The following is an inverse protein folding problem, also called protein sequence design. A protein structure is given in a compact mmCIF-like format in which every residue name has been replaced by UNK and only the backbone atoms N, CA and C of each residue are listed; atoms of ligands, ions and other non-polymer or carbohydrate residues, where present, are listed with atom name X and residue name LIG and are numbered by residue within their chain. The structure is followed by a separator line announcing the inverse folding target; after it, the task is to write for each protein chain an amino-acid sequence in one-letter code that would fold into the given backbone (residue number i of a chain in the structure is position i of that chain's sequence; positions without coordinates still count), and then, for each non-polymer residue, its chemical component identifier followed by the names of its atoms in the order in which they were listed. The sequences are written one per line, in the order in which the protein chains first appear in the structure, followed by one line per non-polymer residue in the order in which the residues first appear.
data_IF_020322782089
#
_entry.id   IF_020322782089
#
_cell.length_a   1.000
_cell.length_b   1.000
_cell.length_c   1.000
_cell.angle_alpha   90.00
_cell.angle_beta   90.00
_cell.angle_gamma   90.00
#
_symmetry.space_group_name_H-M   'P 1'
#
loop_
_entity.id
_entity.type
_entity.pdbx_description
1 polymer ?
#
# COMPACT_ATOMS: atom_id res chain seq x y z
N UNK A 1 20.56 7.29 -8.54
CA UNK A 1 22.26 7.11 -9.21
C UNK A 1 22.72 9.00 -8.71
N UNK A 2 23.56 9.51 -8.29
CA UNK A 2 23.83 10.73 -8.03
C UNK A 2 23.38 11.96 -9.04
N UNK A 3 22.86 12.79 -9.13
CA UNK A 3 22.41 13.60 -9.73
C UNK A 3 21.33 13.42 -10.86
N UNK A 4 20.22 12.73 -10.20
CA UNK A 4 18.90 12.56 -10.45
C UNK A 4 18.18 13.06 -10.55
N UNK A 5 17.33 13.92 -10.79
CA UNK A 5 17.13 15.21 -10.63
C UNK A 5 15.29 14.71 -9.97
N UNK A 6 14.59 14.91 -9.12
CA UNK A 6 13.50 14.40 -8.40
C UNK A 6 12.36 15.52 -9.16
N UNK A 7 10.90 14.18 -9.29
CA UNK A 7 9.99 15.28 -9.58
C UNK A 7 9.34 15.97 -8.19
N UNK A 8 8.85 16.93 -8.38
CA UNK A 8 8.46 17.41 -7.15
C UNK A 8 6.79 16.96 -6.69
N UNK A 9 6.23 16.66 -5.30
CA UNK A 9 5.56 15.99 -5.10
C UNK A 9 4.85 17.04 -4.12
N UNK A 10 3.83 17.78 -4.75
CA UNK A 10 3.13 18.73 -3.77
C UNK A 10 1.85 18.42 -3.89
N UNK A 11 1.23 17.57 -4.29
CA UNK A 11 0.13 17.19 -4.63
C UNK A 11 -0.29 15.38 -4.86
N UNK A 12 -0.53 14.71 -3.75
CA UNK A 12 -1.09 13.02 -4.12
C UNK A 12 -2.90 12.75 -4.30
N UNK A 13 -2.73 12.16 -5.34
CA UNK A 13 -3.96 11.10 -5.67
C UNK A 13 -4.09 9.83 -4.89
N UNK A 14 -5.15 9.22 -3.92
CA UNK A 14 -5.20 8.16 -3.65
C UNK A 14 -6.49 7.34 -3.81
N UNK A 15 -6.52 6.23 -4.58
CA UNK A 15 -7.56 5.53 -5.23
C UNK A 15 -7.90 4.79 -4.40
N UNK A 16 -9.51 4.51 -3.80
CA UNK A 16 -9.83 3.75 -2.41
C UNK A 16 -9.61 4.58 -1.12
N UNK A 17 -10.92 4.63 -0.88
CA UNK A 17 -10.95 4.78 1.02
C UNK A 17 -11.09 4.06 1.73
N UNK A 18 -10.66 2.66 1.61
CA UNK A 18 -10.87 1.30 2.40
C UNK A 18 -9.35 1.30 3.14
N UNK A 19 -9.33 0.21 4.39
CA UNK A 19 -8.10 0.60 4.94
C UNK A 19 -7.18 0.42 4.66
N UNK A 20 -6.45 0.14 3.29
CA UNK A 20 -5.52 0.46 2.82
C UNK A 20 -5.57 1.58 2.33
N UNK A 21 -5.81 2.45 1.58
CA UNK A 21 -6.15 3.69 1.10
C UNK A 21 -6.62 4.58 1.80
N UNK A 22 -6.99 4.43 3.13
CA UNK A 22 -7.35 5.30 4.19
C UNK A 22 -5.86 5.77 4.76
N UNK A 23 -4.98 4.17 5.31
CA UNK A 23 -3.77 4.96 6.04
C UNK A 23 -2.51 5.31 5.13
N UNK A 24 -2.83 4.76 3.95
CA UNK A 24 -1.75 5.59 3.32
C UNK A 24 -2.04 7.31 2.84
N UNK A 25 -3.63 7.41 2.77
CA UNK A 25 -3.63 8.83 2.72
C UNK A 25 -3.33 9.84 4.10
N UNK A 26 -3.53 9.03 5.42
CA UNK A 26 -2.67 9.66 6.57
C UNK A 26 -1.20 10.03 6.26
N UNK A 27 -0.49 8.61 5.71
CA UNK A 27 1.10 9.13 5.65
C UNK A 27 1.54 10.45 4.90
N UNK A 28 0.73 10.60 3.74
CA UNK A 28 0.71 12.18 3.18
C UNK A 28 0.38 13.45 4.27
N UNK A 29 -0.99 12.90 4.61
CA UNK A 29 -1.23 14.18 5.39
C UNK A 29 -0.81 14.68 6.70
N UNK A 30 0.22 13.45 7.16
CA UNK A 30 1.20 13.57 8.65
C UNK A 30 2.76 14.25 7.84
N UNK A 31 2.76 14.32 6.23
CA UNK A 31 3.76 15.03 6.21
C UNK A 31 3.23 16.51 5.33
N UNK A 32 1.94 17.02 5.83
CA UNK A 32 1.69 18.15 5.31
C UNK A 32 1.42 18.01 3.94
N UNK A 33 0.90 17.25 2.88
CA UNK A 33 0.97 16.57 1.66
C UNK A 33 -0.79 16.98 1.10
N UNK A 34 -1.20 17.93 0.34
CA UNK A 34 -2.38 17.77 0.48
C UNK A 34 -2.96 16.19 -0.24
N UNK A 35 -4.31 15.64 0.20
CA UNK A 35 -4.44 13.86 -1.03
C UNK A 35 -5.84 14.73 -1.91
N UNK A 36 -5.87 14.29 -2.55
CA UNK A 36 -7.48 13.71 -3.25
C UNK A 36 -7.80 12.56 -3.06
N UNK A 37 -8.51 12.28 -1.97
CA UNK A 37 -9.06 10.79 -1.95
C UNK A 37 -10.67 10.13 -2.72
N UNK A 38 -10.45 9.72 -3.74
CA UNK A 38 -11.20 9.20 -5.00
C UNK A 38 -11.72 7.66 -4.14
N UNK A 39 -13.37 7.47 -4.78
CA UNK A 39 -13.60 6.30 -3.85
C UNK A 39 -14.79 6.06 -4.98
N UNK A 40 -15.40 4.59 -5.24
CA UNK A 40 -16.22 4.77 -6.52
C UNK A 40 -18.11 5.14 -6.14
N UNK A 41 -18.33 5.22 -4.43
CA UNK A 41 -19.19 5.15 -3.74
C UNK A 41 -19.12 6.09 -2.77
N UNK A 42 -20.27 6.93 -2.49
CA UNK A 42 -20.49 7.78 -1.63
C UNK A 42 -20.34 7.57 -0.24
N UNK A 43 -20.94 6.26 0.08
CA UNK A 43 -20.89 5.56 1.22
C UNK A 43 -19.76 5.47 1.83
N UNK A 44 -19.44 4.12 0.85
CA UNK A 44 -17.76 4.06 0.88
C UNK A 44 -16.28 4.72 1.47
N UNK A 45 -16.61 6.37 0.34
CA UNK A 45 -16.39 7.62 0.57
C UNK A 45 -16.02 7.92 2.39
N UNK A 46 -17.71 7.82 2.62
CA UNK A 46 -17.86 8.36 3.99
C UNK A 46 -17.42 7.78 5.27
N UNK A 47 -17.23 6.53 4.75
CA UNK A 47 -16.44 5.69 5.43
C UNK A 47 -15.36 6.01 6.13
N UNK A 48 -14.48 5.51 5.01
CA UNK A 48 -12.96 6.27 4.70
C UNK A 48 -12.98 7.39 5.72
N UNK A 49 -13.35 8.74 5.23
CA UNK A 49 -13.12 9.38 6.29
C UNK A 49 -13.21 9.65 7.37
N UNK A 50 -14.54 8.88 7.67
CA UNK A 50 -14.73 8.97 8.82
C UNK A 50 -13.82 7.69 10.06
N UNK A 51 -13.25 6.94 9.54
CA UNK A 51 -12.22 5.78 9.73
C UNK A 51 -10.80 6.89 10.22
N UNK A 52 -10.06 7.40 9.12
CA UNK A 52 -9.40 8.68 9.26
C UNK A 52 -9.13 9.39 10.14
N UNK A 53 -10.69 10.27 10.54
CA UNK A 53 -10.99 11.09 11.51
C UNK A 53 -10.87 10.53 12.87
N UNK A 54 -11.46 9.18 13.41
CA UNK A 54 -11.47 8.28 14.18
C UNK A 54 -9.55 8.00 14.49
N UNK A 55 -8.87 7.45 13.42
CA UNK A 55 -7.53 7.23 13.68
C UNK A 55 -7.12 8.37 14.57
N UNK A 56 -7.17 9.80 14.05
CA UNK A 56 -5.95 10.96 14.57
C UNK A 56 -6.90 11.28 15.93
N UNK A 57 -8.40 11.12 16.03
CA UNK A 57 -9.06 11.08 17.49
C UNK A 57 -8.60 10.46 18.57
N UNK A 58 -8.29 9.31 18.17
CA UNK A 58 -7.55 8.12 19.37
C UNK A 58 -6.15 8.53 19.33
N UNK A 59 -5.11 9.19 18.88
CA UNK A 59 -4.04 9.23 18.67
C UNK A 59 -4.04 10.57 19.54
N UNK A 60 -4.89 11.75 19.63
CA UNK A 60 -5.43 12.68 20.05
C UNK A 60 -5.85 12.38 21.69
N UNK A 61 -6.61 11.35 21.67
CA UNK A 61 -6.93 10.76 23.01
C UNK A 61 -5.76 9.95 24.26
N UNK A 62 -4.55 10.03 23.06
CA UNK A 62 -3.59 9.37 23.44
C UNK A 62 -2.43 10.37 23.88
N UNK A 63 -2.67 11.77 23.52
CA UNK A 63 -1.89 12.98 23.79
C UNK A 63 -1.20 13.34 23.52
N UNK A 64 -0.61 12.56 21.63
CA UNK A 64 0.13 12.64 20.81
C UNK A 64 -0.10 13.94 19.30
N UNK A 65 -1.57 14.24 19.42
CA UNK A 65 -1.64 14.99 18.95
C UNK A 65 -3.09 16.30 19.53
N UNK A 66 -2.61 17.36 19.20
CA UNK A 66 -3.94 18.46 19.42
C UNK A 66 -4.78 18.53 18.27
N UNK A 67 -5.94 19.15 18.87
CA UNK A 67 -7.32 19.18 18.10
C UNK A 67 -7.15 19.65 16.79
N UNK A 68 -6.41 21.18 16.78
CA UNK A 68 -6.24 21.82 15.62
C UNK A 68 -5.34 20.66 14.55
N UNK A 69 -4.43 20.13 14.98
CA UNK A 69 -3.81 19.49 14.05
C UNK A 69 -4.33 18.53 13.48
N UNK A 70 -5.67 17.83 14.33
CA UNK A 70 -6.14 17.07 13.86
C UNK A 70 -7.44 17.73 12.84
N UNK A 71 -7.98 18.85 12.90
CA UNK A 71 -8.59 19.75 11.86
C UNK A 71 -8.07 19.80 10.33
N UNK A 72 -6.77 20.78 10.99
CA UNK A 72 -5.39 21.07 9.63
C UNK A 72 -4.92 19.60 9.00
N UNK A 73 -5.01 18.25 9.36
CA UNK A 73 -4.88 17.08 8.69
C UNK A 73 -5.97 16.73 7.62
N UNK A 74 -7.28 16.47 8.46
CA UNK A 74 -8.28 16.75 8.05
C UNK A 74 -8.96 17.56 6.87
N UNK A 75 -8.35 18.90 6.94
CA UNK A 75 -8.65 19.66 5.96
C UNK A 75 -7.60 19.80 5.10
N UNK A 76 -6.96 18.97 4.91
CA UNK A 76 -5.68 18.12 3.73
C UNK A 76 -6.50 17.35 2.89
N UNK A 77 -7.71 16.92 2.98
CA UNK A 77 -8.17 16.12 2.29
C UNK A 77 -9.38 16.62 1.39
N UNK A 78 -9.44 16.50 0.11
CA UNK A 78 -10.64 16.58 -1.03
C UNK A 78 -10.75 15.35 -1.76
N UNK A 79 -12.66 14.67 -1.07
CA UNK A 79 -12.52 13.69 -1.66
C UNK A 79 -13.81 14.49 -2.69
N UNK A 80 -13.67 12.88 -3.12
CA UNK A 80 -13.95 13.17 -4.59
C UNK A 80 -14.75 11.01 -5.46
N UNK A 81 -15.89 11.53 -6.13
CA UNK A 81 -16.00 10.34 -6.54
C UNK A 81 -15.55 9.99 -8.31
N UNK A 82 -14.89 11.28 -8.81
CA UNK A 82 -14.55 11.54 -10.18
C UNK A 82 -13.14 11.20 -10.45
N UNK A 83 -12.44 10.68 -11.04
CA UNK A 83 -11.38 10.91 -11.85
C UNK A 83 -11.11 12.06 -12.60
N UNK A 84 -11.41 12.77 -12.96
CA UNK A 84 -10.86 14.24 -13.03
C UNK A 84 -10.34 15.05 -12.67
N UNK A 85 -10.70 14.92 -10.76
CA UNK A 85 -9.86 15.65 -9.83
C UNK A 85 -8.79 15.11 -9.61
N UNK A 86 -7.66 14.39 -10.63
CA UNK A 86 -6.86 13.57 -10.24
C UNK A 86 -5.82 14.25 -11.27
N UNK A 87 -6.29 15.52 -11.64
CA UNK A 87 -5.25 15.84 -12.73
C UNK A 87 -4.38 16.60 -12.82
N UNK A 88 -4.24 17.37 -11.14
CA UNK A 88 -3.73 18.02 -10.84
C UNK A 88 -2.57 17.24 -9.99
N UNK A 89 -2.44 15.85 -9.70
CA UNK A 89 -1.58 15.28 -9.48
C UNK A 89 -0.17 14.75 -9.56
N UNK A 90 0.82 14.96 -8.21
CA UNK A 90 2.04 14.51 -8.79
C UNK A 90 2.26 12.89 -8.81
N UNK A 91 1.27 12.29 -8.30
CA UNK A 91 1.51 10.99 -7.68
C UNK A 91 0.53 10.32 -7.78
N UNK A 92 -0.10 9.54 -7.93
CA UNK A 92 -1.47 8.68 -7.46
C UNK A 92 -0.89 7.51 -7.34
N UNK A 93 -1.87 7.30 -6.14
CA UNK A 93 -1.35 5.65 -5.69
C UNK A 93 -2.54 5.46 -5.36
N UNK A 94 -2.69 4.04 -6.02
CA UNK A 94 -4.25 3.24 -6.24
C UNK A 94 -3.97 2.18 -5.28
N UNK A 95 -5.21 1.76 -4.45
CA UNK A 95 -5.26 1.29 -3.26
C UNK A 95 -6.91 0.42 -2.98
N UNK A 96 -7.00 0.07 -4.61
CA UNK A 96 -8.11 -0.74 -4.88
C UNK A 96 -8.33 -2.67 -4.69
N UNK A 97 -9.33 -3.07 -5.07
CA UNK A 97 -9.28 -4.40 -4.96
C UNK A 97 -7.65 -5.08 -5.65
N UNK A 98 -7.37 -6.28 -5.33
CA UNK A 98 -5.88 -7.02 -5.67
C UNK A 98 -6.20 -7.92 -6.63
N UNK A 99 -7.03 -7.60 -8.01
CA UNK A 99 -7.50 -8.41 -9.01
C UNK A 99 -7.08 -7.33 -10.74
N UNK A 100 -6.28 -7.97 -11.44
CA UNK A 100 -5.81 -7.27 -12.34
C UNK A 100 -6.90 -6.54 -13.33
N UNK A 101 -7.66 -7.50 -13.50
CA UNK A 101 -8.89 -6.39 -14.52
C UNK A 101 -9.34 -5.13 -13.84
N UNK A 102 -9.72 -5.24 -12.41
CA UNK A 102 -9.83 -4.19 -11.85
C UNK A 102 -8.38 -3.01 -11.82
N UNK A 103 -7.59 -3.45 -11.63
CA UNK A 103 -6.20 -2.51 -12.00
C UNK A 103 -6.34 -2.26 -13.76
N UNK A 104 -6.45 -2.73 -14.24
CA UNK A 104 -6.04 -2.54 -15.64
C UNK A 104 -7.33 -1.36 -15.93
N UNK A 105 -8.30 -1.72 -15.37
CA UNK A 105 -9.92 -0.16 -15.39
C UNK A 105 -9.15 1.07 -14.68
N UNK A 106 -8.64 1.05 -13.41
CA UNK A 106 -8.12 2.19 -13.11
C UNK A 106 -7.02 3.05 -13.68
N UNK A 107 -6.26 1.92 -14.30
CA UNK A 107 -4.75 2.53 -14.55
C UNK A 107 -5.08 2.91 -16.18
N UNK A 108 -5.78 2.48 -16.80
CA UNK A 108 -6.51 3.33 -18.38
C UNK A 108 -7.20 4.59 -17.71
N UNK A 109 -8.06 4.40 -16.92
CA UNK A 109 -8.44 6.19 -16.49
C UNK A 109 -7.25 6.75 -16.00
N UNK A 110 -6.62 6.56 -15.16
CA UNK A 110 -5.13 7.67 -14.76
C UNK A 110 -4.59 8.14 -15.85
N UNK A 111 -4.22 6.85 -17.01
CA UNK A 111 -3.33 6.98 -18.14
C UNK A 111 -4.04 8.74 -19.18
N UNK A 112 -5.76 8.96 -18.73
CA UNK A 112 -6.44 9.40 -19.55
C UNK A 112 -5.99 10.87 -19.03
N UNK A 113 -6.04 10.78 -17.43
CA UNK A 113 -6.71 12.11 -16.81
C UNK A 113 -5.69 12.62 -16.17
N UNK A 114 -4.44 11.65 -15.89
CA UNK A 114 -3.47 12.37 -14.73
C UNK A 114 -1.96 13.21 -16.00
N UNK A 115 -1.71 14.43 -15.07
CA UNK A 115 -1.03 15.42 -16.08
C UNK A 115 0.60 14.38 -16.32
N UNK A 116 1.06 15.24 -17.66
CA UNK A 116 2.40 14.50 -18.14
C UNK A 116 3.74 14.61 -16.67
N UNK A 117 3.55 13.43 -16.44
CA UNK A 117 4.70 13.73 -15.21
C UNK A 117 4.51 13.38 -13.89
N UNK A 118 3.23 12.84 -14.22
CA UNK A 118 2.44 11.93 -12.54
C UNK A 118 3.29 10.71 -12.81
N UNK A 119 3.68 10.73 -11.61
CA UNK A 119 3.70 9.31 -10.97
C UNK A 119 2.55 8.37 -10.94
N UNK A 120 2.57 7.14 -11.18
CA UNK A 120 1.18 6.26 -10.98
C UNK A 120 1.95 4.70 -10.41
N UNK A 121 1.45 4.87 -9.48
CA UNK A 121 1.65 3.89 -7.88
C UNK A 121 0.46 2.87 -7.81
N UNK A 122 1.25 1.67 -8.02
CA UNK A 122 0.08 0.81 -7.45
C UNK A 122 0.41 -0.03 -6.12
N UNK A 123 -0.38 -0.22 -5.01
CA UNK A 123 -0.01 -0.64 -3.95
C UNK A 123 -0.43 -2.39 -3.89
N UNK A 124 -0.55 -2.73 -4.99
CA UNK A 124 -0.55 -4.33 -5.17
C UNK A 124 0.49 -4.82 -4.15
N UNK A 125 0.21 -5.75 -3.42
CA UNK A 125 0.76 -6.90 -2.87
C UNK A 125 1.50 -8.45 -3.63
N UNK A 126 1.46 -8.51 -5.04
CA UNK A 126 1.82 -9.44 -5.40
C UNK A 126 1.48 -9.72 -7.12
N UNK A 127 0.45 -8.48 -7.68
CA UNK A 127 0.47 -8.76 -9.15
C UNK A 127 1.57 -8.03 -9.20
N UNK A 128 2.23 -8.06 -10.68
CA UNK A 128 3.25 -7.33 -11.59
C UNK A 128 2.67 -6.28 -12.12
N UNK A 129 3.97 -5.83 -11.29
CA UNK A 129 3.77 -3.87 -12.08
C UNK A 129 4.24 -3.80 -13.30
N UNK A 130 5.23 -4.70 -14.04
CA UNK A 130 5.20 -4.48 -15.44
C UNK A 130 4.12 -4.53 -16.10
N UNK A 131 3.49 -5.77 -15.90
CA UNK A 131 1.85 -6.16 -16.74
C UNK A 131 1.05 -4.66 -16.40
N UNK A 132 0.82 -4.08 -15.51
CA UNK A 132 0.32 -3.25 -14.76
C UNK A 132 0.56 -1.72 -15.39
N UNK A 133 2.17 -1.92 -16.08
CA UNK A 133 2.33 -0.89 -17.00
C UNK A 133 2.19 -0.54 -17.62
N UNK A 134 1.73 -1.92 -19.27
CA UNK A 134 1.45 -2.21 -20.44
C UNK A 134 -0.38 -1.59 -20.36
N UNK A 135 -0.74 -1.17 -19.31
CA UNK A 135 -2.33 -0.88 -19.26
C UNK A 135 -2.22 0.67 -19.29
N UNK A 136 -1.31 1.39 -19.70
CA UNK A 136 -1.07 2.92 -19.62
C UNK A 136 0.17 3.06 -20.68
N UNK A 137 -0.18 4.46 -21.59
CA UNK A 137 0.97 4.68 -22.68
C UNK A 137 2.45 5.51 -22.35
N UNK A 138 2.49 5.76 -20.77
CA UNK A 138 3.63 5.78 -20.22
C UNK A 138 4.54 4.82 -18.70
N UNK A 139 4.74 3.81 -19.54
CA UNK A 139 4.78 2.21 -18.53
C UNK A 139 6.52 3.21 -17.76
N UNK A 140 7.48 4.23 -18.17
CA UNK A 140 8.43 4.38 -17.23
C UNK A 140 8.23 5.38 -16.14
N UNK A 141 6.74 5.85 -16.12
CA UNK A 141 6.17 6.83 -14.71
C UNK A 141 5.35 5.28 -13.89
N UNK A 142 5.42 4.26 -14.25
CA UNK A 142 4.30 3.44 -13.47
C UNK A 142 5.47 2.79 -12.29
N UNK A 143 5.29 2.68 -11.28
CA UNK A 143 5.67 2.20 -10.12
C UNK A 143 5.24 1.34 -9.11
N UNK A 144 5.61 0.04 -8.21
CA UNK A 144 4.70 -0.27 -7.05
C UNK A 144 5.33 0.61 -6.03
N UNK A 145 4.25 0.74 -5.07
CA UNK A 145 4.46 1.36 -3.82
C UNK A 145 3.76 0.26 -2.44
N UNK A 146 4.45 -0.27 -2.41
CA UNK A 146 3.83 -1.74 -1.78
C UNK A 146 4.02 -1.13 -0.13
N UNK A 147 2.85 -0.72 0.40
CA UNK A 147 2.90 -0.25 1.80
C UNK A 147 1.97 -1.49 2.58
N UNK A 148 2.53 -1.57 4.12
CA UNK A 148 1.95 -3.05 4.96
C UNK A 148 1.23 -2.52 5.89
N UNK A 149 0.04 -3.34 6.01
CA UNK A 149 -1.39 -3.19 6.85
C UNK A 149 -0.80 -3.26 8.33
N UNK A 150 -1.42 -1.86 9.28
CA UNK A 150 -1.94 -0.97 8.69
C UNK A 150 -1.27 0.36 8.05
N UNK A 151 -0.93 0.77 7.21
CA UNK A 151 -0.35 1.94 6.28
C UNK A 151 0.45 2.77 7.17
N UNK A 152 -0.54 3.22 8.05
CA UNK A 152 -0.52 4.68 8.70
C UNK A 152 0.29 3.99 10.07
N UNK A 153 0.82 2.93 10.75
CA UNK A 153 1.51 1.85 11.34
C UNK A 153 2.47 1.49 10.84
N UNK A 154 2.83 1.01 10.16
CA UNK A 154 3.92 0.24 9.60
C UNK A 154 4.69 0.86 8.53
N UNK A 155 6.29 0.89 9.26
CA UNK A 155 7.21 1.70 9.05
C UNK A 155 8.05 1.06 7.23
N UNK A 156 7.63 -0.08 7.04
CA UNK A 156 8.17 -0.67 5.71
C UNK A 156 7.41 -0.10 4.89
N UNK A 157 8.33 -0.14 3.58
CA UNK A 157 8.01 0.39 2.48
C UNK A 157 8.69 -0.47 1.33
N UNK A 158 7.97 -1.24 1.01
CA UNK A 158 8.81 -1.80 -0.83
C UNK A 158 8.34 -0.52 -2.02
N UNK A 159 9.32 -0.60 -2.60
CA UNK A 159 9.49 0.69 -3.63
C UNK A 159 9.71 -0.71 -4.78
N UNK A 160 8.35 -1.04 -5.94
CA UNK A 160 8.60 -2.01 -6.48
C UNK A 160 9.43 -1.71 -7.99
N UNK A 161 10.50 -1.84 -8.21
CA UNK A 161 10.90 -1.36 -9.49
C UNK A 161 10.07 -2.41 -10.67
N UNK A 162 9.17 -1.55 -11.42
CA UNK A 162 9.31 -2.07 -12.38
C UNK A 162 10.59 -2.26 -13.86
N UNK A 163 10.80 -2.78 -15.14
CA UNK A 163 11.32 -2.49 -15.97
C UNK A 163 11.90 -1.70 -16.72
N UNK A 164 10.49 -1.04 -16.75
CA UNK A 164 10.59 0.00 -17.60
C UNK A 164 10.29 1.21 -16.70
N UNK A 165 10.08 1.59 -15.27
CA UNK A 165 10.43 2.24 -14.16
C UNK A 165 11.53 3.44 -14.23
N UNK A 166 10.96 4.79 -14.84
CA UNK A 166 12.12 5.48 -14.99
C UNK A 166 13.35 5.76 -13.53
N UNK A 167 14.19 6.05 -13.80
CA UNK A 167 15.37 6.25 -12.52
C UNK A 167 14.94 7.39 -11.81
N UNK A 168 14.11 8.72 -12.51
CA UNK A 168 13.54 9.89 -11.55
C UNK A 168 12.45 9.32 -11.08
N UNK A 169 11.79 8.37 -11.14
CA UNK A 169 10.44 7.82 -10.61
C UNK A 169 10.90 7.47 -9.11
N UNK A 170 11.91 6.12 -9.63
CA UNK A 170 12.31 5.26 -8.33
C UNK A 170 13.16 6.25 -7.52
N UNK A 171 14.17 7.23 -8.06
CA UNK A 171 14.77 8.05 -6.98
C UNK A 171 13.66 9.23 -6.33
N UNK A 172 12.43 9.92 -6.98
CA UNK A 172 11.83 10.29 -6.30
C UNK A 172 10.65 9.89 -4.99
N UNK A 173 10.61 8.07 -5.29
CA UNK A 173 9.92 7.48 -4.83
C UNK A 173 10.64 7.27 -3.32
N UNK A 174 12.16 7.09 -3.25
CA UNK A 174 12.93 7.02 -2.27
C UNK A 174 12.60 8.22 -1.24
N UNK A 175 13.10 9.37 -1.69
CA UNK A 175 12.88 10.83 -1.18
C UNK A 175 11.21 10.83 -0.72
N UNK A 176 10.21 10.44 -1.09
CA UNK A 176 8.98 10.49 -1.30
C UNK A 176 8.73 9.59 0.39
N UNK A 177 9.69 8.73 0.39
CA UNK A 177 9.44 7.69 1.98
C UNK A 177 9.92 7.93 2.82
N UNK A 178 10.80 9.19 2.82
CA UNK A 178 12.10 9.47 4.15
C UNK A 178 11.26 10.81 4.12
N UNK A 179 10.07 11.00 3.02
CA UNK A 179 9.34 12.46 3.72
C UNK A 179 8.15 12.08 4.36
N UNK A 180 7.52 10.60 3.70
CA UNK A 180 6.37 10.24 5.19
C UNK A 180 6.54 9.13 6.20
N UNK A 181 8.15 9.25 6.42
CA UNK A 181 8.79 8.78 7.46
C UNK A 181 8.66 7.27 7.82
N UNK A 182 8.99 6.54 6.39
CA UNK A 182 8.66 5.31 5.98
C UNK A 182 9.85 4.73 5.79
N UNK A 183 10.59 3.44 6.06
CA UNK A 183 11.88 2.61 5.57
C UNK A 183 11.97 2.39 4.82
N UNK A 184 12.46 2.59 3.47
CA UNK A 184 12.03 2.11 1.89
C UNK A 184 13.04 1.42 1.32
N UNK A 185 12.74 -0.36 0.84
CA UNK A 185 12.88 -1.01 0.57
C UNK A 185 12.90 -1.19 -0.91
N UNK A 186 13.73 -1.16 -2.24
CA UNK A 186 13.82 -1.48 -3.26
C UNK A 186 13.84 -2.94 -4.03
N UNK A 187 12.61 -3.11 -3.96
CA UNK A 187 12.02 -4.67 -4.70
C UNK A 187 12.54 -4.27 -6.61
N UNK A 188 12.78 -5.68 -7.02
CA UNK A 188 12.24 -6.29 -8.31
C UNK A 188 10.90 -6.52 -8.38
N UNK A 189 9.93 -6.59 -9.49
CA UNK A 189 8.86 -7.19 -10.03
C UNK A 189 8.97 -9.06 -9.50
N UNK A 190 7.96 -9.35 -8.45
CA UNK A 190 8.16 -11.00 -8.50
C UNK A 190 7.16 -10.95 -7.08
N UNK A 191 6.39 -12.53 -7.28
CA UNK A 191 5.38 -12.66 -6.03
C UNK A 191 5.62 -12.38 -4.87
N UNK A 192 5.34 -11.60 -4.04
CA UNK A 192 5.26 -11.11 -3.02
C UNK A 192 6.42 -10.85 -2.83
N UNK A 193 7.00 -9.75 -3.51
CA UNK A 193 8.12 -9.13 -3.50
C UNK A 193 9.20 -9.42 -2.70
N UNK A 194 9.66 -8.75 -1.29
CA UNK A 194 10.91 -9.19 -0.37
C UNK A 194 9.84 -9.80 0.74
N UNK A 195 9.15 -9.16 1.24
CA UNK A 195 8.20 -9.26 2.90
C UNK A 195 7.61 -10.11 2.73
N UNK A 196 6.29 -10.46 1.93
CA UNK A 196 5.30 -12.02 1.65
C UNK A 196 6.12 -13.16 1.44
N UNK A 197 7.05 -12.87 0.23
CA UNK A 197 8.01 -13.82 0.29
C UNK A 197 8.85 -14.49 1.40
N UNK A 198 9.40 -13.52 2.21
CA UNK A 198 9.97 -14.17 3.28
C UNK A 198 9.57 -14.87 4.21
N UNK A 199 7.87 -14.26 4.53
CA UNK A 199 6.85 -14.81 5.07
C UNK A 199 6.31 -16.20 4.94
N UNK A 200 6.09 -15.91 3.30
CA UNK A 200 5.78 -16.94 2.98
C UNK A 200 6.57 -18.49 3.42
N UNK A 201 7.61 -18.27 3.64
CA UNK A 201 8.60 -19.22 3.94
C UNK A 201 9.20 -19.14 5.20
N UNK A 202 8.69 -18.11 6.28
CA UNK A 202 8.44 -18.38 7.49
C UNK A 202 7.17 -19.31 7.99
N UNK A 203 5.88 -18.75 7.31
CA UNK A 203 4.91 -19.59 7.15
C UNK A 203 5.16 -20.93 6.92
N UNK A 204 5.53 -21.38 5.93
CA UNK A 204 5.36 -22.72 5.57
C UNK A 204 6.28 -23.48 6.68
N UNK A 205 7.29 -22.92 7.30
CA UNK A 205 8.18 -24.09 8.37
C UNK A 205 7.17 -23.81 9.61
N UNK A 206 6.99 -23.06 9.92
CA UNK A 206 5.85 -23.26 11.26
C UNK A 206 4.60 -23.95 10.89
N UNK A 207 3.98 -24.22 9.41
CA UNK A 207 2.81 -25.24 9.42
C UNK A 207 3.55 -26.71 9.20
N UNK A 208 5.32 -26.40 8.75
CA UNK A 208 5.75 -28.14 9.26
C UNK A 208 5.71 -28.11 10.37
N UNK A 209 6.18 -27.59 11.27
CA UNK A 209 5.87 -27.49 12.80
C UNK A 209 4.57 -28.21 13.27
N UNK A 210 3.63 -27.94 12.71
CA UNK A 210 2.31 -28.18 13.60
C UNK A 210 2.15 -29.90 12.83
N UNK A 211 2.59 -29.58 11.68
CA UNK A 211 2.16 -30.89 10.92
C UNK A 211 3.51 -32.35 11.31
N UNK A 212 4.22 -31.93 11.98
CA UNK A 212 4.68 -32.56 13.24
C UNK A 212 4.69 -32.58 14.57
N UNK A 213 2.81 -32.31 14.84
CA UNK A 213 2.24 -32.18 16.01
C UNK A 213 2.42 -31.09 16.78
N UNK A 214 3.32 -30.27 16.62
CA UNK A 214 3.51 -28.86 17.64
C UNK A 214 2.40 -28.24 17.37
N UNK A 215 1.75 -27.90 18.60
CA UNK A 215 1.01 -26.58 19.01
C UNK A 215 0.99 -25.18 18.30
N UNK A 216 -0.18 -24.90 17.82
CA UNK A 216 -0.25 -23.03 17.11
C UNK A 216 0.58 -21.90 18.09
N UNK A 217 0.39 -22.35 19.53
CA UNK A 217 0.34 -21.57 20.44
C UNK A 217 1.74 -21.88 21.29
N UNK A 218 2.61 -22.79 20.97
CA UNK A 218 3.77 -23.57 21.51
C UNK A 218 4.52 -22.89 20.25
N UNK A 219 4.23 -22.48 18.89
CA UNK A 219 5.11 -21.81 18.31
C UNK A 219 5.14 -20.57 18.51
N UNK A 220 4.08 -20.02 18.79
CA UNK A 220 4.02 -18.46 18.83
C UNK A 220 4.36 -17.81 20.13
N UNK A 221 4.36 -18.76 21.15
CA UNK A 221 5.34 -18.67 22.13
C UNK A 221 7.18 -18.67 22.20
N UNK A 222 6.85 -19.61 21.72
CA UNK A 222 8.58 -19.84 21.56
C UNK A 222 9.01 -18.62 20.61
N UNK A 223 8.89 -18.35 19.68
CA UNK A 223 9.22 -17.09 18.68
C UNK A 223 8.67 -15.55 19.47
N UNK A 224 7.85 -15.90 20.28
CA UNK A 224 7.94 -14.30 21.10
C UNK A 224 9.12 -14.50 22.45
N UNK A 225 9.52 -15.74 22.93
CA UNK A 225 10.39 -15.71 23.63
C UNK A 225 11.69 -15.44 22.67
N UNK A 226 11.87 -15.65 21.74
CA UNK A 226 13.09 -15.46 20.63
C UNK A 226 13.22 -14.00 20.69
N UNK A 227 11.91 -12.82 20.56
CA UNK A 227 11.94 -11.86 20.65
C UNK A 227 11.08 -11.18 19.71
N UNK A 228 9.84 -11.88 19.14
CA UNK A 228 9.04 -11.52 17.80
C UNK A 228 8.31 -10.49 18.76
N UNK A 229 7.72 -9.95 18.27
CA UNK A 229 6.81 -8.92 18.75
C UNK A 229 5.31 -10.05 18.96
N UNK A 230 5.03 -11.21 17.54
CA UNK A 230 3.94 -12.33 17.86
C UNK A 230 4.24 -13.17 16.23
N UNK A 231 3.80 -14.50 17.08
CA UNK A 231 4.20 -15.18 16.37
C UNK A 231 3.01 -15.29 15.05
N UNK A 232 3.67 -16.77 14.15
CA UNK A 232 3.02 -16.22 12.87
C UNK A 232 1.62 -17.09 12.86
N UNK A 233 0.81 -17.61 13.74
CA UNK A 233 -0.50 -17.57 13.92
C UNK A 233 -1.53 -16.78 14.30
N UNK A 234 -0.80 -16.10 15.69
CA UNK A 234 -1.48 -14.82 15.81
C UNK A 234 -1.16 -13.51 14.71
N UNK A 235 -0.33 -13.55 14.06
CA UNK A 235 -0.24 -12.74 13.40
C UNK A 235 -1.19 -13.26 12.10
N UNK A 236 -1.60 -14.47 10.94
CA UNK A 236 -2.71 -14.77 10.93
C UNK A 236 -4.01 -14.46 10.79
N UNK A 237 -4.35 -14.75 12.36
CA UNK A 237 -5.63 -14.09 12.90
C UNK A 237 -6.08 -12.94 13.01
N UNK A 238 -4.76 -11.64 13.22
CA UNK A 238 -4.69 -10.64 13.44
C UNK A 238 -4.99 -9.51 12.02
N UNK A 239 -4.47 -10.13 10.73
CA UNK A 239 -4.21 -10.04 9.48
C UNK A 239 -5.39 -9.98 8.63
N UNK A 240 -6.38 -11.42 9.18
CA UNK A 240 -7.27 -11.96 8.35
C UNK A 240 -6.87 -13.09 7.66
N UNK A 241 -7.50 -14.22 7.95
CA UNK A 241 -7.29 -15.28 7.55
C UNK A 241 -7.61 -15.76 5.84
N UNK A 242 -8.86 -14.61 5.47
CA UNK A 242 -9.06 -14.85 4.16
C UNK A 242 -8.21 -14.29 3.12
N UNK A 243 -7.15 -13.63 3.47
CA UNK A 243 -5.84 -13.08 2.61
C UNK A 243 -4.89 -13.73 2.06
N UNK A 244 -5.01 -14.84 3.06
CA UNK A 244 -4.11 -16.33 2.67
C UNK A 244 -4.94 -17.28 2.15
N UNK A 245 -6.31 -17.53 2.42
CA UNK A 245 -7.25 -18.09 1.53
C UNK A 245 -7.24 -17.56 0.13
N UNK A 246 -7.48 -16.55 -0.11
CA UNK A 246 -7.40 -15.68 -1.54
C UNK A 246 -6.14 -16.13 -1.86
N UNK A 247 -4.86 -15.96 -1.32
CA UNK A 247 -3.49 -16.12 -2.09
C UNK A 247 -3.17 -17.75 -2.06
N UNK A 248 -3.50 -18.45 -1.74
CA UNK A 248 -3.72 -20.19 -1.82
C UNK A 248 -4.75 -20.44 -3.08
N UNK A 249 -6.06 -20.09 -3.24
CA UNK A 249 -6.98 -19.87 -4.19
C UNK A 249 -6.49 -19.40 -5.64
N UNK A 250 -5.82 -18.17 -5.47
CA UNK A 250 -4.99 -17.87 -7.07
C UNK A 250 -3.68 -18.74 -7.30
N UNK A 251 -2.80 -19.68 -5.89
CA UNK A 251 -1.72 -20.02 -6.81
C UNK A 251 -2.45 -21.61 -7.11
N UNK A 252 -3.15 -22.06 -6.74
CA UNK A 252 -4.02 -23.21 -6.96
C UNK A 252 -4.35 -22.96 -8.75
N UNK A 253 -5.38 -21.72 -8.83
CA UNK A 253 -5.68 -21.75 -10.45
C UNK A 253 -4.72 -21.55 -11.04
N UNK A 254 -3.40 -20.95 -10.78
CA UNK A 254 -2.50 -20.83 -11.40
C UNK A 254 -1.67 -21.98 -11.69
N UNK A 255 -1.55 -23.05 -10.68
CA UNK A 255 -1.17 -24.21 -10.86
C UNK A 255 -2.20 -25.14 -11.81
N UNK A 256 -3.38 -24.88 -12.18
CA UNK A 256 -4.46 -26.18 -12.34
C UNK A 256 -4.35 -26.70 -11.62
N UNK A 257 -4.66 -27.06 -10.48
CA UNK A 257 -5.14 -28.10 -9.32
C UNK A 257 -6.65 -26.94 -8.89
N UNK A 258 -7.52 -27.63 -8.67
CA UNK A 258 -8.40 -27.54 -7.96
C UNK A 258 -8.08 -27.42 -7.04
#
# INVERSE_FOLDING_TARGET
PEGTVLRPIARVGVIGAGTMGGGITMNFLNAGIPVVLLEMKQEALDRGLATIRKNYENSMKKGKLKPEQVEQRMGLITPTLEYAAMKDADLIVEAVFEEMGVKEAVFRQLDAVAKPGAILASNTSYLDIDRIATFTRRPQDVIGLHFFSPANVMRLLEIVRGAQTAPDVLATSLQLAKQIKKVAVVSGVCDGFIGNRMLARYGAAAQGLINAGALPQQIDGALQKFGLAMGPFRMGDLAGLDIGWATRKRKAAEAGVE
#
